data_IF_915308819899
#
_entry.id   IF_915308819899
#
_cell.length_a   1.000
_cell.length_b   1.000
_cell.length_c   1.000
_cell.angle_alpha   90.00
_cell.angle_beta   90.00
_cell.angle_gamma   90.00
#
_symmetry.space_group_name_H-M   'P 1'
#
loop_
_entity.id
_entity.type
_entity.pdbx_description
1 polymer ?
#
# COMPACT_ATOMS: atom_id res chain seq x y z
N UNK A 1 -13.99 30.93 17.25
CA UNK A 1 -13.60 30.59 16.36
C UNK A 1 -12.96 28.88 16.68
N UNK A 2 -13.82 28.01 16.52
CA UNK A 2 -13.11 26.45 17.17
C UNK A 2 -12.69 26.21 16.12
N UNK A 3 -11.28 25.66 15.82
CA UNK A 3 -10.51 24.75 15.29
C UNK A 3 -11.46 23.39 14.59
N UNK A 4 -11.75 23.32 13.97
CA UNK A 4 -11.95 21.82 13.36
C UNK A 4 -11.07 20.94 12.76
N UNK A 5 -10.32 20.49 13.85
CA UNK A 5 -9.25 19.55 13.84
C UNK A 5 -9.69 18.51 13.16
N UNK A 6 -9.43 18.11 11.84
CA UNK A 6 -10.04 16.95 11.31
C UNK A 6 -9.11 16.21 11.48
N UNK A 7 -10.06 14.93 12.62
CA UNK A 7 -9.18 13.58 12.83
C UNK A 7 -9.05 13.09 11.88
N UNK A 8 -7.37 13.21 11.24
CA UNK A 8 -7.32 12.52 9.92
C UNK A 8 -6.64 11.26 10.53
N UNK A 9 -7.30 10.15 10.86
CA UNK A 9 -7.45 9.17 10.94
C UNK A 9 -6.69 8.29 9.61
N UNK A 10 -5.11 7.99 9.97
CA UNK A 10 -4.31 7.74 8.78
C UNK A 10 -4.81 6.13 8.08
N UNK A 11 -5.37 6.25 7.16
CA UNK A 11 -6.10 5.70 6.32
C UNK A 11 -4.88 4.58 5.48
N UNK A 12 -4.78 3.06 6.49
CA UNK A 12 -3.79 1.87 6.20
C UNK A 12 -3.88 1.73 4.59
N UNK A 13 -5.13 1.51 3.66
CA UNK A 13 -5.58 0.78 2.56
C UNK A 13 -5.00 1.63 2.06
N UNK A 14 -5.33 3.02 1.99
CA UNK A 14 -4.48 4.14 1.27
C UNK A 14 -2.97 4.07 1.07
N UNK A 15 -2.50 4.02 2.53
CA UNK A 15 -1.15 3.96 2.64
C UNK A 15 -0.56 2.88 1.65
N UNK A 16 -1.24 1.60 1.55
CA UNK A 16 -0.77 0.44 1.22
C UNK A 16 -0.57 0.81 -0.07
N UNK A 17 -1.56 1.25 -0.83
CA UNK A 17 -1.51 1.72 -2.30
C UNK A 17 -0.61 2.49 -2.88
N UNK A 18 -0.09 3.67 -1.97
CA UNK A 18 0.58 4.72 -2.43
C UNK A 18 2.15 3.64 -2.13
N UNK A 19 2.26 3.20 -0.78
CA UNK A 19 3.68 1.57 -1.36
C UNK A 19 3.66 0.92 -2.22
N UNK A 20 2.68 0.52 -2.81
CA UNK A 20 2.49 -0.07 -4.21
C UNK A 20 2.85 0.39 -5.52
N UNK A 21 2.50 1.93 -5.33
CA UNK A 21 2.41 2.67 -6.61
C UNK A 21 3.89 3.04 -6.92
N UNK A 22 4.92 3.30 -5.62
CA UNK A 22 6.21 3.78 -5.34
C UNK A 22 7.61 2.80 -5.76
N UNK A 23 6.88 1.48 -5.10
CA UNK A 23 7.66 0.27 -5.45
C UNK A 23 7.42 0.32 -7.13
N UNK A 24 6.40 -0.03 -6.97
CA UNK A 24 5.56 -0.57 -9.61
C UNK A 24 6.88 0.65 -10.14
N UNK A 25 6.38 1.89 -9.64
CA UNK A 25 7.09 3.01 -10.59
C UNK A 25 8.44 2.81 -10.64
N UNK A 26 9.32 2.96 -9.32
CA UNK A 26 10.52 3.31 -8.91
C UNK A 26 11.93 1.79 -9.00
N UNK A 27 11.01 1.04 -9.18
CA UNK A 27 12.38 -0.42 -9.19
C UNK A 27 12.63 -0.63 -8.22
N UNK A 28 12.13 0.05 -7.30
CA UNK A 28 12.53 -0.21 -5.53
C UNK A 28 12.47 -1.58 -5.23
N UNK A 29 13.44 -2.12 -4.01
CA UNK A 29 12.87 -3.31 -3.48
C UNK A 29 11.80 -2.82 -2.89
N UNK A 30 11.06 -3.73 -2.57
CA UNK A 30 9.82 -3.97 -1.94
C UNK A 30 10.16 -3.86 -0.49
N UNK A 31 11.00 -4.65 0.16
CA UNK A 31 11.32 -4.47 1.63
C UNK A 31 12.07 -2.49 2.12
N UNK A 32 13.26 -2.51 0.89
CA UNK A 32 13.51 -1.33 1.51
C UNK A 32 12.58 0.02 1.55
N UNK A 33 11.46 -0.32 0.48
CA UNK A 33 10.31 1.00 0.53
C UNK A 33 9.16 0.76 1.46
N UNK A 34 8.74 -0.23 1.76
CA UNK A 34 7.98 -0.54 3.34
C UNK A 34 8.90 0.09 4.37
N UNK A 35 9.79 -0.81 4.56
CA UNK A 35 10.92 -0.04 5.62
C UNK A 35 10.65 1.29 6.39
N UNK A 36 11.14 2.04 4.66
CA UNK A 36 10.51 3.62 4.34
C UNK A 36 9.72 4.04 5.28
N UNK A 37 8.61 3.66 4.69
CA UNK A 37 7.09 3.67 5.43
C UNK A 37 6.77 3.35 6.87
N UNK A 38 7.00 2.45 7.03
CA UNK A 38 7.09 1.64 8.50
C UNK A 38 7.95 2.83 9.85
N UNK A 39 8.86 3.39 9.21
CA UNK A 39 9.82 4.61 9.80
C UNK A 39 9.07 5.94 9.70
N UNK A 40 8.30 6.32 8.61
CA UNK A 40 7.68 7.29 8.25
C UNK A 40 6.33 7.78 9.29
N UNK A 41 5.46 6.85 9.12
CA UNK A 41 3.89 6.89 9.90
C UNK A 41 3.89 6.42 10.90
N UNK A 42 4.79 6.00 11.92
CA UNK A 42 4.63 5.81 13.16
C UNK A 42 3.77 4.65 13.50
N UNK A 43 3.01 3.58 12.55
CA UNK A 43 1.68 2.70 12.95
C UNK A 43 1.98 2.09 13.95
N UNK A 44 0.48 1.92 14.69
CA UNK A 44 0.15 1.04 15.83
C UNK A 44 0.72 -0.43 15.35
N UNK A 45 0.78 -1.41 16.16
CA UNK A 45 1.29 -2.82 15.74
C UNK A 45 0.09 -3.43 14.92
N UNK A 46 -1.04 -2.91 15.24
CA UNK A 46 -2.39 -3.79 14.51
C UNK A 46 -1.62 -3.32 12.88
N UNK A 47 -1.54 -1.89 12.77
CA UNK A 47 -1.80 -1.39 11.52
C UNK A 47 -0.51 -1.89 10.45
N UNK A 48 0.83 -1.66 11.51
CA UNK A 48 1.78 -2.04 10.86
C UNK A 48 1.98 -3.41 10.47
N UNK A 49 0.98 -4.82 10.76
CA UNK A 49 0.79 -5.92 10.30
C UNK A 49 0.14 -5.86 9.19
N UNK A 50 -0.80 -4.90 9.20
CA UNK A 50 -2.10 -5.53 8.37
C UNK A 50 -1.42 -4.51 6.86
N UNK A 51 -1.03 -3.36 7.25
CA UNK A 51 0.21 -2.56 6.18
C UNK A 51 0.94 -3.57 5.37
N UNK A 52 1.64 -4.33 6.47
CA UNK A 52 3.15 -4.74 5.60
C UNK A 52 2.66 -6.38 4.97
N UNK A 53 1.43 -7.24 5.47
CA UNK A 53 1.00 -8.15 4.76
C UNK A 53 0.28 -7.35 3.57
N UNK A 54 -0.66 -6.63 3.76
CA UNK A 54 -1.65 -6.56 2.67
C UNK A 54 -0.31 -5.76 1.41
N UNK A 55 0.49 -4.82 1.61
CA UNK A 55 1.82 -4.80 0.65
C UNK A 55 2.39 -6.11 0.20
N UNK A 56 2.89 -6.99 0.87
CA UNK A 56 3.68 -7.84 0.50
C UNK A 56 2.57 -9.33 -0.15
N UNK A 57 1.42 -9.22 0.43
CA UNK A 57 0.27 -9.98 -0.26
C UNK A 57 0.11 -9.51 -1.50
N UNK A 58 -0.44 -8.48 -1.96
CA UNK A 58 -0.45 -8.13 -3.29
C UNK A 58 0.93 -8.36 -4.10
N UNK A 59 2.40 -8.05 -3.44
CA UNK A 59 3.58 -7.99 -4.62
C UNK A 59 3.46 -9.80 -4.99
N UNK A 60 3.51 -10.88 -3.82
CA UNK A 60 3.43 -12.08 -3.24
C UNK A 60 2.63 -12.54 -4.84
N UNK A 61 1.42 -12.13 -4.85
CA UNK A 61 0.36 -12.55 -5.61
C UNK A 61 0.06 -11.58 -7.08
N UNK A 62 1.19 -10.69 -7.23
CA UNK A 62 1.21 -10.18 -8.44
C UNK A 62 0.38 -10.61 -9.78
N UNK A 63 1.55 -11.76 -10.58
CA UNK A 63 0.68 -12.45 -11.07
C UNK A 63 -0.38 -12.96 -11.32
N UNK A 64 -1.28 -13.59 -10.04
CA UNK A 64 -2.57 -14.25 -10.05
C UNK A 64 -3.84 -13.25 -9.84
N UNK A 65 -3.17 -11.69 -9.70
CA UNK A 65 -4.03 -10.66 -9.30
C UNK A 65 -3.95 -9.96 -10.93
N UNK A 66 -2.68 -9.53 -11.70
CA UNK A 66 -2.72 -9.59 -12.92
C UNK A 66 -3.87 -10.19 -13.75
N UNK A 67 -3.52 -11.59 -13.81
CA UNK A 67 -4.46 -12.38 -14.48
C UNK A 67 -5.78 -12.02 -14.65
N UNK A 68 -6.44 -11.88 -13.27
CA UNK A 68 -8.24 -11.61 -12.68
C UNK A 68 -8.07 -10.14 -13.57
N UNK A 69 -7.19 -9.52 -12.89
CA UNK A 69 -7.24 -7.93 -13.61
C UNK A 69 -8.14 -7.99 -15.61
N UNK A 70 -6.84 -8.59 -15.99
CA UNK A 70 -6.72 -8.78 -17.21
C UNK A 70 -8.14 -9.43 -17.62
N UNK A 71 -8.65 -10.66 -17.28
CA UNK A 71 -9.72 -11.55 -17.04
C UNK A 71 -10.78 -10.29 -17.16
N UNK A 72 -10.86 -9.60 -16.43
CA UNK A 72 -12.06 -8.51 -16.28
C UNK A 72 -11.65 -6.97 -17.11
N UNK A 73 -10.71 -6.66 -17.71
CA UNK A 73 -10.30 -5.34 -18.32
C UNK A 73 -11.03 -6.03 -19.51
N UNK A 74 -11.62 -4.63 -20.04
CA UNK A 74 -12.22 -4.51 -21.14
C UNK A 74 -11.07 -3.30 -22.43
N UNK A 75 -9.60 -3.19 -21.75
CA UNK A 75 -8.60 -2.68 -22.29
C UNK A 75 -7.33 -3.22 -21.89
N UNK A 76 -6.32 -3.25 -22.63
CA UNK A 76 -4.95 -4.12 -22.50
C UNK A 76 -4.53 -3.29 -21.60
N UNK A 77 -3.81 -3.68 -20.57
CA UNK A 77 -2.89 -3.34 -19.31
C UNK A 77 -1.51 -3.14 -19.87
#
# INVERSE_FOLDING_TARGET
MTEVKTNQQLNIRLLAVKALSDINRNGAYANIKLQEYLQKYHLSDLDRRFFTELVYGVIRRKNYLDAIIVHFAKRPL
#
